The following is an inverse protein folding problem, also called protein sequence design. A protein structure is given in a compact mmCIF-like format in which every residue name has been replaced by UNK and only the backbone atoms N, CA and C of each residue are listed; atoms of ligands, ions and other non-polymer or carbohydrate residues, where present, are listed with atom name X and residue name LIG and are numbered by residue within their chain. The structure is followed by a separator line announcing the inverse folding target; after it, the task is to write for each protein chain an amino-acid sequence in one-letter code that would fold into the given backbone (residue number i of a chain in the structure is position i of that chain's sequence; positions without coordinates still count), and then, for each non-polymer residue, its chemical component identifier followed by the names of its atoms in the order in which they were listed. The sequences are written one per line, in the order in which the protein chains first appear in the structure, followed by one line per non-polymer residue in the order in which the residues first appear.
data_IF_980271554171
#
_entry.id   IF_980271554171
#
_cell.length_a   1.000
_cell.length_b   1.000
_cell.length_c   1.000
_cell.angle_alpha   90.00
_cell.angle_beta   90.00
_cell.angle_gamma   90.00
#
_symmetry.space_group_name_H-M   'P 1'
#
loop_
_entity.id
_entity.type
_entity.pdbx_description
1 polymer ?
#
# COMPACT_ATOMS: atom_id res chain seq x y z
N UNK A 1 -41.40 -35.38 18.99
CA UNK A 1 -40.64 -34.73 19.96
C UNK A 1 -38.97 -34.79 19.87
N UNK A 2 -38.61 -33.22 19.25
CA UNK A 2 -37.31 -33.16 19.03
C UNK A 2 -36.86 -32.33 20.65
N UNK A 3 -35.31 -33.00 20.74
CA UNK A 3 -34.42 -31.73 21.19
C UNK A 3 -32.94 -32.19 20.59
N UNK A 4 -32.86 -31.67 19.33
CA UNK A 4 -31.94 -30.08 20.07
C UNK A 4 -30.45 -30.74 19.30
N UNK A 5 -30.00 -30.34 17.81
CA UNK A 5 -28.85 -30.72 17.72
C UNK A 5 -28.61 -29.39 17.08
N UNK A 6 -28.67 -28.70 18.29
CA UNK A 6 -28.69 -27.29 18.26
C UNK A 6 -27.81 -26.71 19.22
N UNK A 7 -26.74 -27.31 19.82
CA UNK A 7 -25.61 -26.84 20.85
C UNK A 7 -24.47 -27.60 20.10
N UNK A 8 -23.11 -26.77 20.21
CA UNK A 8 -21.73 -27.26 19.90
C UNK A 8 -21.30 -26.69 18.80
N UNK A 9 -21.86 -25.40 17.29
CA UNK A 9 -21.67 -24.52 16.60
C UNK A 9 -21.40 -23.24 17.46
N UNK A 10 -20.26 -23.35 18.67
CA UNK A 10 -20.02 -21.88 19.05
C UNK A 10 -18.79 -22.21 18.00
N UNK A 11 -19.73 -20.53 17.48
CA UNK A 11 -18.40 -19.71 16.59
C UNK A 11 -17.31 -19.89 17.64
N UNK A 12 -16.33 -20.54 16.85
CA UNK A 12 -14.76 -20.07 17.85
C UNK A 12 -14.67 -18.64 17.47
N UNK A 13 -15.39 -17.44 18.53
CA UNK A 13 -14.35 -16.47 18.40
C UNK A 13 -12.97 -16.48 18.36
N UNK A 14 -12.56 -16.58 17.65
CA UNK A 14 -10.90 -16.34 16.88
C UNK A 14 -10.55 -15.52 17.71
N UNK A 15 -10.02 -15.15 18.78
CA UNK A 15 -9.42 -14.23 19.64
C UNK A 15 -8.39 -13.87 18.89
N UNK A 16 -8.13 -13.04 18.27
CA UNK A 16 -7.20 -12.12 17.37
C UNK A 16 -6.35 -11.94 18.47
N UNK A 17 -5.13 -12.95 18.67
CA UNK A 17 -3.92 -12.29 19.44
C UNK A 17 -3.27 -11.40 18.60
N UNK A 18 -2.02 -10.25 19.26
CA UNK A 18 -1.14 -9.28 18.88
C UNK A 18 -0.51 -9.62 17.87
N UNK A 19 -0.29 -11.53 17.67
CA UNK A 19 0.91 -11.83 16.93
C UNK A 19 -0.19 -11.79 15.19
N UNK A 20 -1.08 -12.09 15.97
CA UNK A 20 -2.30 -12.40 13.99
C UNK A 20 -2.25 -10.88 13.61
N UNK A 21 -2.83 -10.21 14.59
CA UNK A 21 -2.22 -8.54 13.95
C UNK A 21 -0.83 -8.16 13.20
N UNK A 22 0.17 -8.55 13.90
CA UNK A 22 1.42 -8.38 13.90
C UNK A 22 1.80 -8.79 12.39
N UNK A 23 0.97 -10.60 12.35
CA UNK A 23 1.51 -11.01 11.08
C UNK A 23 0.63 -10.68 10.18
N UNK A 24 -0.44 -10.20 9.99
CA UNK A 24 -1.52 -9.30 8.85
C UNK A 24 -0.76 -8.06 8.51
N UNK A 25 -0.08 -7.51 9.45
CA UNK A 25 0.27 -6.42 8.88
C UNK A 25 1.90 -7.01 8.43
N UNK A 26 2.58 -7.71 8.94
CA UNK A 26 3.99 -7.85 8.09
C UNK A 26 3.55 -8.44 6.54
N UNK A 27 2.21 -9.34 6.16
CA UNK A 27 2.29 -9.47 5.20
C UNK A 27 1.29 -8.06 4.24
N UNK A 28 0.50 -7.38 4.59
CA UNK A 28 0.36 -5.95 3.90
C UNK A 28 1.62 -5.02 3.64
N UNK A 29 2.70 -5.12 4.55
CA UNK A 29 3.76 -4.27 4.53
C UNK A 29 4.76 -4.99 3.13
N UNK A 30 4.58 -6.68 3.41
CA UNK A 30 5.61 -7.36 2.37
C UNK A 30 4.84 -6.91 0.99
N UNK A 31 3.60 -7.06 0.77
CA UNK A 31 2.81 -7.15 -0.22
C UNK A 31 3.50 -5.75 -0.73
N UNK A 32 2.90 -4.38 0.09
CA UNK A 32 3.27 -3.21 -0.67
C UNK A 32 4.33 -2.55 -0.89
N UNK A 33 5.33 -3.22 -0.57
CA UNK A 33 6.92 -3.33 -0.91
C UNK A 33 7.12 -3.34 -2.21
N UNK A 34 6.57 -4.95 -1.66
CA UNK A 34 7.02 -5.36 -3.16
C UNK A 34 6.43 -5.46 -4.82
N UNK A 35 4.99 -4.43 -4.68
CA UNK A 35 4.40 -3.97 -5.57
C UNK A 35 5.03 -2.44 -6.42
N UNK A 36 5.43 -1.89 -4.88
CA UNK A 36 4.92 -0.31 -4.63
C UNK A 36 6.45 -0.10 -4.86
N UNK A 37 7.59 -0.52 -4.52
CA UNK A 37 8.70 -0.03 -4.72
C UNK A 37 9.32 -0.28 -5.89
N UNK A 38 8.76 -1.08 -7.16
CA UNK A 38 9.00 -0.71 -8.48
C UNK A 38 8.86 0.50 -9.15
N UNK A 39 7.83 0.69 -8.83
CA UNK A 39 7.32 2.35 -9.35
C UNK A 39 8.53 3.37 -8.80
N UNK A 40 9.00 3.63 -8.01
CA UNK A 40 9.90 4.49 -7.58
C UNK A 40 10.79 3.90 -7.95
N UNK A 41 11.47 2.85 -8.69
CA UNK A 41 12.65 2.53 -9.56
C UNK A 41 12.91 3.84 -10.54
N UNK A 42 12.63 4.80 -10.85
CA UNK A 42 12.77 5.55 -12.06
C UNK A 42 13.72 7.24 -11.37
N UNK A 43 12.79 7.04 -9.50
CA UNK A 43 13.69 7.91 -8.99
C UNK A 43 14.98 7.44 -7.98
N UNK A 44 14.75 6.33 -7.72
CA UNK A 44 15.84 5.57 -6.90
C UNK A 44 17.04 5.38 -7.83
N UNK A 45 17.32 5.03 -9.11
CA UNK A 45 18.27 5.30 -10.30
C UNK A 45 18.30 6.60 -10.52
N UNK A 46 17.77 7.80 -10.15
CA UNK A 46 18.23 8.98 -10.14
C UNK A 46 18.95 9.59 -9.18
N UNK A 47 18.30 9.28 -8.03
CA UNK A 47 18.93 9.75 -6.71
C UNK A 47 20.71 8.62 -6.90
N UNK A 48 20.56 7.83 -7.28
CA UNK A 48 22.06 6.78 -7.49
C UNK A 48 22.96 7.45 -8.34
N UNK A 49 22.22 7.81 -9.53
CA UNK A 49 23.42 8.51 -10.40
C UNK A 49 23.55 9.86 -9.58
N UNK A 50 23.16 10.54 -9.04
CA UNK A 50 23.52 11.90 -8.40
C UNK A 50 24.40 11.74 -7.11
N UNK A 51 24.16 10.54 -6.52
CA UNK A 51 25.13 10.01 -5.63
C UNK A 51 26.42 9.90 -6.09
N UNK A 52 26.45 8.60 -7.02
CA UNK A 52 27.75 8.71 -7.79
C UNK A 52 28.40 9.83 -8.65
N UNK A 53 27.76 10.56 -9.14
CA UNK A 53 28.37 11.90 -9.41
C UNK A 53 28.85 12.66 -8.21
N UNK A 54 28.34 13.20 -7.33
CA UNK A 54 29.29 13.77 -5.84
C UNK A 54 29.60 13.19 -5.29
N UNK A 55 30.06 11.93 -5.38
CA UNK A 55 31.03 10.71 -4.96
C UNK A 55 32.11 11.42 -5.85
N UNK A 56 32.00 11.32 -7.07
CA UNK A 56 33.15 11.07 -8.05
C UNK A 56 33.84 12.66 -8.12
N UNK A 57 33.27 13.90 -7.62
CA UNK A 57 33.67 15.02 -7.27
C UNK A 57 33.82 15.41 -5.44
N UNK A 58 34.06 14.52 -5.02
CA UNK A 58 34.22 14.40 -3.73
C UNK A 58 33.52 15.36 -2.52
N UNK A 59 32.46 15.64 -3.08
CA UNK A 59 31.18 15.96 -2.50
C UNK A 59 30.35 15.29 -1.68
N UNK A 60 29.80 15.59 -0.13
CA UNK A 60 29.17 14.80 0.17
C UNK A 60 27.71 14.20 -0.34
N UNK A 61 27.82 13.17 -0.54
CA UNK A 61 27.09 12.11 -1.15
C UNK A 61 25.31 11.88 -1.02
N UNK A 62 24.08 11.92 -0.67
CA UNK A 62 22.55 11.58 -0.31
C UNK A 62 22.99 10.14 -0.29
N UNK A 63 22.70 9.29 0.89
CA UNK A 63 22.68 7.47 0.48
C UNK A 63 20.77 7.89 -0.62
N UNK A 64 21.09 7.55 -1.33
CA UNK A 64 19.14 6.64 -1.81
C UNK A 64 18.54 5.79 -1.13
N UNK A 65 19.09 5.20 0.35
CA UNK A 65 18.45 4.23 0.97
C UNK A 65 17.20 4.89 1.98
N UNK A 66 18.08 6.65 2.00
CA UNK A 66 17.00 7.69 2.90
C UNK A 66 15.84 8.37 2.21
N UNK A 67 16.13 7.93 1.27
CA UNK A 67 14.73 8.29 0.39
C UNK A 67 13.76 7.15 0.33
N UNK A 68 14.42 5.90 0.29
CA UNK A 68 13.71 4.62 -0.15
C UNK A 68 13.05 4.74 1.64
N UNK A 69 13.69 4.96 2.74
CA UNK A 69 13.03 4.60 3.80
C UNK A 69 11.79 5.55 4.15
N UNK A 70 11.88 6.93 4.04
CA UNK A 70 10.98 8.00 3.79
C UNK A 70 9.64 7.14 3.06
N UNK A 71 10.08 6.55 1.80
CA UNK A 71 8.51 5.75 1.32
C UNK A 71 7.99 4.55 1.66
N UNK A 72 8.62 4.22 2.07
CA UNK A 72 8.63 3.02 3.05
C UNK A 72 7.87 2.77 4.22
N UNK A 73 8.30 4.18 4.82
CA UNK A 73 7.23 4.25 6.30
C UNK A 73 5.83 4.74 5.93
N UNK A 74 5.57 5.20 4.38
CA UNK A 74 4.20 5.85 3.93
C UNK A 74 3.30 4.32 3.64
N UNK A 75 4.09 4.09 3.49
CA UNK A 75 3.96 2.39 2.94
C UNK A 75 3.36 1.43 4.19
N UNK A 76 3.95 1.91 4.95
CA UNK A 76 4.25 1.29 6.55
C UNK A 76 2.26 2.01 6.77
N UNK A 77 2.67 2.98 7.02
CA UNK A 77 0.93 3.74 7.22
C UNK A 77 0.03 3.01 6.54
N UNK A 78 0.06 2.80 4.91
CA UNK A 78 -1.21 2.44 4.34
C UNK A 78 -1.46 0.94 5.29
N UNK A 79 -0.30 0.24 5.22
CA UNK A 79 -0.47 -1.13 5.40
C UNK A 79 -1.04 -1.64 6.90
N UNK A 80 -0.28 -0.54 8.15
CA UNK A 80 -1.19 -0.71 9.33
C UNK A 80 -2.56 -0.34 9.13
N UNK A 81 -3.06 0.98 8.49
CA UNK A 81 -4.52 0.91 8.27
C UNK A 81 -5.07 0.10 7.73
N UNK A 82 -4.81 -0.92 5.97
CA UNK A 82 -5.35 -1.77 5.80
C UNK A 82 -5.30 -3.21 7.09
N UNK A 83 -4.29 -3.06 8.24
CA UNK A 83 -4.37 -4.18 9.27
C UNK A 83 -5.68 -4.04 9.45
N UNK A 84 -5.57 -2.81 10.12
CA UNK A 84 -6.91 -2.16 11.31
C UNK A 84 -8.11 -2.54 10.38
N UNK A 85 -8.32 -2.02 8.91
CA UNK A 85 -9.25 -2.30 8.20
C UNK A 85 -9.89 -3.85 8.11
N UNK A 86 -8.59 -4.59 7.76
CA UNK A 86 -9.07 -6.17 7.79
C UNK A 86 -9.09 -6.73 9.38
N UNK A 87 -9.20 -6.34 10.23
CA UNK A 87 -9.53 -6.72 11.18
C UNK A 87 -10.72 -6.05 11.86
N UNK A 88 -11.08 -4.95 11.44
CA UNK A 88 -12.23 -4.30 11.57
C UNK A 88 -13.44 -5.05 10.77
N UNK A 89 -13.40 -5.79 9.60
CA UNK A 89 -14.06 -6.09 8.93
C UNK A 89 -14.64 -7.70 8.60
N UNK A 90 -13.28 -8.05 9.78
CA UNK A 90 -13.31 -9.87 10.25
C UNK A 90 -14.20 -9.65 11.52
N UNK A 91 -13.76 -8.94 12.62
CA UNK A 91 -14.74 -8.92 13.31
C UNK A 91 -16.13 -8.63 13.73
N UNK A 92 -16.62 -7.64 12.48
CA UNK A 92 -18.06 -7.64 11.60
C UNK A 92 -18.46 -8.80 11.00
N UNK A 93 -17.77 -10.11 10.92
CA UNK A 93 -18.33 -11.18 10.65
C UNK A 93 -18.65 -11.15 8.85
N UNK A 94 -17.92 -9.70 8.32
CA UNK A 94 -18.19 -9.23 6.95
C UNK A 94 -17.06 -9.69 6.10
N UNK A 95 -16.10 -10.37 6.53
CA UNK A 95 -15.16 -11.23 5.59
C UNK A 95 -15.00 -12.68 5.83
N UNK A 96 -14.59 -13.48 4.95
CA UNK A 96 -14.54 -15.08 5.51
C UNK A 96 -13.15 -15.35 5.41
N UNK A 97 -13.35 -17.09 6.10
CA UNK A 97 -11.59 -17.20 6.59
C UNK A 97 -10.41 -16.95 5.16
N UNK A 98 -10.92 -16.80 3.60
CA UNK A 98 -10.15 -16.52 2.93
C UNK A 98 -9.78 -15.17 2.69
N UNK A 99 -10.24 -14.26 3.61
CA UNK A 99 -10.04 -13.00 3.53
C UNK A 99 -10.85 -12.29 2.27
N UNK A 100 -11.70 -12.69 2.12
CA UNK A 100 -12.48 -12.49 0.58
C UNK A 100 -13.95 -11.61 1.51
N UNK A 101 -14.45 -10.47 1.43
CA UNK A 101 -15.67 -10.16 1.89
C UNK A 101 -16.89 -10.74 1.66
N UNK A 102 -17.59 -11.74 2.67
CA UNK A 102 -18.62 -11.85 2.54
C UNK A 102 -19.72 -11.47 2.00
N UNK A 103 -19.96 -10.09 1.94
CA UNK A 103 -21.39 -8.87 1.72
C UNK A 103 -20.94 -8.87 0.03
N UNK A 104 -21.76 -9.27 -0.91
CA UNK A 104 -21.98 -8.92 -2.07
C UNK A 104 -22.09 -7.08 -2.29
N UNK A 105 -22.68 -6.27 -1.26
CA UNK A 105 -22.87 -4.96 -1.55
C UNK A 105 -21.61 -4.20 -0.71
N UNK A 106 -21.07 -4.39 -0.03
CA UNK A 106 -19.30 -3.98 0.22
C UNK A 106 -18.57 -4.32 -0.71
N UNK A 107 -18.63 -5.53 -1.34
CA UNK A 107 -17.93 -5.47 -2.79
C UNK A 107 -17.87 -4.87 -3.40
N UNK A 108 -19.02 -4.59 -3.80
CA UNK A 108 -19.99 -3.87 -5.08
C UNK A 108 -19.78 -2.43 -4.76
N UNK A 109 -20.12 -1.74 -3.48
CA UNK A 109 -19.62 -0.03 -2.91
C UNK A 109 -17.97 -0.06 -2.85
N UNK A 110 -17.53 -1.13 -2.74
CA UNK A 110 -15.58 -0.91 -3.03
C UNK A 110 -15.20 -0.82 -4.69
N UNK A 111 -15.88 -1.88 -5.63
CA UNK A 111 -15.77 -1.44 -6.85
C UNK A 111 -16.25 -0.03 -7.74
N UNK A 112 -17.51 0.21 -7.04
CA UNK A 112 -18.20 1.46 -7.62
C UNK A 112 -17.14 2.28 -6.92
N UNK A 113 -16.86 2.76 -5.97
CA UNK A 113 -16.02 3.79 -5.72
C UNK A 113 -14.68 3.60 -6.00
N UNK A 114 -13.74 2.45 -6.31
CA UNK A 114 -13.01 2.64 -7.12
C UNK A 114 -12.87 2.59 -8.44
N UNK A 115 -13.98 2.40 -9.14
CA UNK A 115 -14.05 2.92 -10.51
C UNK A 115 -14.14 4.63 -11.22
N UNK A 116 -15.27 5.32 -9.79
CA UNK A 116 -15.32 6.33 -10.34
C UNK A 116 -14.17 7.34 -9.58
N UNK A 117 -13.34 6.59 -8.62
CA UNK A 117 -11.94 7.09 -8.44
C UNK A 117 -10.76 7.07 -9.47
N UNK A 118 -11.22 5.94 -10.43
CA UNK A 118 -10.01 5.55 -11.39
C UNK A 118 -10.85 6.22 -12.75
N UNK A 119 -12.01 7.08 -12.74
CA UNK A 119 -12.51 7.97 -13.50
C UNK A 119 -12.14 9.42 -13.42
N UNK A 120 -11.85 10.06 -12.04
CA UNK A 120 -12.14 11.33 -11.72
C UNK A 120 -10.54 11.49 -12.61
N UNK A 121 -10.62 12.77 -12.61
CA UNK A 121 -9.07 13.93 -13.34
C UNK A 121 -7.89 13.70 -11.81
N UNK A 122 -8.30 14.07 -10.87
CA UNK A 122 -7.88 13.72 -9.39
C UNK A 122 -6.69 12.98 -9.64
N UNK A 123 -7.34 12.18 -10.43
CA UNK A 123 -6.11 10.18 -10.35
C UNK A 123 -5.09 10.61 -11.38
N UNK A 124 -5.59 10.99 -12.84
CA UNK A 124 -4.72 11.70 -13.63
C UNK A 124 -3.41 12.83 -13.21
N UNK A 125 -3.93 13.71 -12.78
CA UNK A 125 -2.98 14.79 -12.11
C UNK A 125 -1.99 14.34 -11.25
N UNK A 126 -2.60 13.16 -10.18
CA UNK A 126 -1.67 12.49 -9.21
C UNK A 126 -0.87 11.38 -10.02
N UNK A 127 -1.21 10.83 -10.70
CA UNK A 127 -0.49 10.19 -11.41
C UNK A 127 0.73 10.42 -12.16
N UNK A 128 0.49 12.00 -12.80
CA UNK A 128 1.23 12.48 -13.60
C UNK A 128 2.59 13.20 -12.94
N UNK A 129 2.20 13.53 -11.63
CA UNK A 129 3.19 13.72 -10.69
C UNK A 129 3.64 12.52 -9.74
N UNK A 130 3.22 12.03 -9.42
CA UNK A 130 3.94 10.46 -8.71
C UNK A 130 4.94 10.41 -10.06
N UNK A 131 4.79 10.00 -11.26
CA UNK A 131 5.69 9.80 -12.45
C UNK A 131 6.47 10.72 -12.70
N UNK A 132 6.37 11.81 -12.47
CA UNK A 132 7.13 12.96 -13.01
C UNK A 132 8.45 13.05 -12.65
N UNK A 133 9.40 12.16 -12.54
CA UNK A 133 10.99 12.20 -12.06
C UNK A 133 11.47 13.48 -11.54
N UNK A 134 11.82 14.13 -12.97
CA UNK A 134 12.49 15.24 -13.11
C UNK A 134 11.61 16.35 -12.50
N UNK A 135 10.38 16.52 -12.86
CA UNK A 135 9.32 17.33 -12.34
C UNK A 135 9.61 17.59 -10.55
N UNK A 136 9.22 16.55 -9.90
CA UNK A 136 9.62 16.46 -8.65
C UNK A 136 10.46 16.56 -8.20
N UNK A 137 11.99 16.26 -8.58
CA UNK A 137 13.64 16.65 -8.24
C UNK A 137 13.80 18.33 -8.46
N UNK A 138 13.00 18.90 -9.51
CA UNK A 138 13.63 20.31 -9.46
C UNK A 138 12.59 21.12 -8.72
N UNK A 139 11.39 21.09 -8.55
CA UNK A 139 10.46 21.44 -7.55
C UNK A 139 10.78 20.84 -6.13
N UNK A 140 10.82 20.38 -5.81
CA UNK A 140 11.15 19.64 -4.47
C UNK A 140 12.60 19.20 -3.70
N UNK A 141 13.77 19.08 -4.40
CA UNK A 141 14.96 18.69 -4.22
C UNK A 141 15.39 19.28 -2.94
N UNK A 142 15.38 18.75 -1.95
CA UNK A 142 15.90 18.97 -0.25
C UNK A 142 17.42 17.98 -0.43
N UNK A 143 18.63 18.75 0.04
CA UNK A 143 19.85 18.37 0.48
C UNK A 143 20.26 17.79 1.76
N UNK A 144 20.78 16.97 2.03
CA UNK A 144 21.35 16.40 3.10
C UNK A 144 20.29 15.18 3.45
N UNK A 145 20.33 14.53 4.70
CA UNK A 145 19.74 13.25 5.00
C UNK A 145 18.36 13.61 5.34
N UNK A 146 17.76 14.52 5.87
CA UNK A 146 16.55 14.97 6.39
C UNK A 146 15.47 15.57 5.09
N UNK A 147 16.57 16.05 4.26
CA UNK A 147 15.80 16.21 2.73
C UNK A 147 15.45 15.54 2.06
N UNK A 148 16.10 14.58 2.21
CA UNK A 148 16.16 13.15 1.20
C UNK A 148 14.56 11.98 1.99
N UNK A 149 14.66 12.15 3.26
CA UNK A 149 13.46 11.25 3.58
C UNK A 149 12.70 12.74 3.74
N UNK A 150 12.29 13.96 3.84
CA UNK A 150 10.95 14.44 3.76
C UNK A 150 10.38 14.30 1.85
N UNK A 151 11.60 14.05 1.13
CA UNK A 151 11.54 13.37 -0.38
C UNK A 151 10.89 12.22 -0.48
N UNK A 152 11.49 11.28 0.24
CA UNK A 152 10.69 10.41 0.15
C UNK A 152 9.08 9.90 0.58
N UNK A 153 9.06 10.54 2.07
CA UNK A 153 7.84 10.46 2.81
C UNK A 153 6.82 11.44 1.74
N UNK A 154 6.80 12.60 1.27
CA UNK A 154 5.93 13.11 0.04
C UNK A 154 6.07 12.80 -1.07
N UNK A 155 6.93 11.49 -1.66
CA UNK A 155 6.97 10.65 -3.06
C UNK A 155 5.67 9.60 -2.85
N UNK A 156 5.80 9.21 -1.21
CA UNK A 156 5.54 8.29 -0.89
C UNK A 156 4.08 8.45 -0.46
N UNK A 157 3.66 9.38 -0.17
CA UNK A 157 2.42 10.04 -0.18
C UNK A 157 1.79 10.54 -1.28
N UNK A 158 2.33 10.59 -2.33
CA UNK A 158 1.45 10.97 -3.41
C UNK A 158 1.51 10.00 -3.80
N UNK A 159 2.14 8.99 -4.10
CA UNK A 159 1.66 7.59 -4.57
C UNK A 159 0.71 6.70 -3.92
N UNK A 160 0.86 6.74 -2.54
CA UNK A 160 -0.27 6.29 -1.94
C UNK A 160 -1.60 7.05 -2.12
N UNK A 161 -1.69 8.34 -2.82
CA UNK A 161 -2.87 8.93 -3.18
C UNK A 161 -3.62 8.73 -4.01
N UNK A 162 -2.59 8.12 -4.93
CA UNK A 162 -3.00 7.69 -6.49
C UNK A 162 -3.11 6.17 -6.67
N UNK A 163 -3.12 5.30 -5.82
CA UNK A 163 -2.91 4.26 -6.39
C UNK A 163 -4.08 3.37 -4.67
N UNK A 164 -4.26 4.46 -3.80
CA UNK A 164 -4.92 3.58 -2.26
C UNK A 164 -6.53 2.83 -3.01
N UNK A 165 -6.94 3.44 -3.58
CA UNK A 165 -8.55 2.72 -4.76
C UNK A 165 -8.37 1.49 -5.27
N UNK A 166 -6.74 1.57 -5.73
CA UNK A 166 -6.85 0.02 -6.43
C UNK A 166 -6.00 -0.99 -5.09
N UNK A 167 -5.67 -0.15 -4.03
CA UNK A 167 -4.89 -0.92 -3.49
C UNK A 167 -6.57 -1.63 -2.29
N UNK A 168 -7.37 -0.48 -2.53
CA UNK A 168 -8.34 -1.07 -1.28
C UNK A 168 -9.48 -2.08 -2.33
N UNK A 169 -9.06 -2.69 -3.86
CA UNK A 169 -9.67 -3.49 -4.44
C UNK A 169 -9.05 -4.62 -3.67
N UNK A 170 -7.65 -5.27 -3.09
CA UNK A 170 -7.35 -6.19 -2.46
C UNK A 170 -8.00 -7.04 -1.66
N UNK A 171 -8.62 -5.65 -0.99
CA UNK A 171 -9.96 -6.42 0.34
C UNK A 171 -11.09 -7.06 -0.83
N UNK A 172 -11.29 -6.90 -1.77
CA UNK A 172 -12.64 -7.51 -2.31
C UNK A 172 -12.04 -8.19 -3.06
N UNK A 173 -10.84 -9.02 -3.71
CA UNK A 173 -10.34 -9.66 -4.57
C UNK A 173 -10.08 -10.57 -3.69
N UNK A 174 -9.70 -10.57 -2.39
CA UNK A 174 -8.66 -11.18 -1.64
C UNK A 174 -7.43 -11.10 -1.83
N UNK A 175 -6.37 -10.79 -0.83
CA UNK A 175 -4.87 -10.98 -0.81
C UNK A 175 -4.24 -12.61 -1.16
N UNK A 176 -5.19 -13.64 -0.92
CA UNK A 176 -4.97 -14.91 -1.74
C UNK A 176 -4.94 -14.97 -2.90
N UNK A 177 -5.55 -14.28 -3.80
CA UNK A 177 -5.97 -14.24 -5.16
C UNK A 177 -4.66 -13.62 -6.23
N UNK A 178 -3.79 -14.60 -6.33
CA UNK A 178 -2.22 -13.93 -6.74
C UNK A 178 -2.61 -13.14 -8.14
N UNK A 179 -3.37 -13.94 -9.04
CA UNK A 179 -3.90 -13.11 -10.20
C UNK A 179 -4.45 -11.95 -10.07
N UNK A 180 -4.78 -11.37 -9.14
CA UNK A 180 -5.38 -10.16 -8.93
C UNK A 180 -3.96 -9.39 -8.14
N UNK A 181 -3.93 -9.58 -6.97
CA UNK A 181 -2.13 -9.09 -6.86
C UNK A 181 -0.88 -8.75 -8.28
N UNK A 182 -1.14 -9.60 -9.00
CA UNK A 182 -0.39 -9.23 -10.20
C UNK A 182 -0.97 -8.32 -11.00
N UNK A 183 -2.15 -8.48 -11.12
CA UNK A 183 -3.13 -7.48 -12.26
C UNK A 183 -2.78 -6.21 -11.80
N UNK A 184 -3.25 -5.80 -10.78
CA UNK A 184 -2.90 -4.74 -10.39
C UNK A 184 -1.34 -3.78 -10.21
N UNK A 185 -0.38 -4.93 -9.81
CA UNK A 185 1.18 -4.74 -10.07
C UNK A 185 1.33 -4.05 -11.49
N UNK A 186 1.07 -4.84 -12.54
CA UNK A 186 1.09 -4.56 -13.77
C UNK A 186 0.80 -3.24 -13.84
N UNK A 187 -0.58 -3.16 -13.40
CA UNK A 187 -0.98 -2.24 -13.95
C UNK A 187 -0.67 -0.25 -13.59
N UNK A 188 -0.26 -0.40 -12.26
CA UNK A 188 0.27 0.67 -11.09
C UNK A 188 1.80 0.92 -12.06
#
# INVERSE_FOLDING_TARGET
MSPSAMDMAMPMLQQWSAMDLALLFVMWLVMMVAMMVPSATPMLLMFATIARQRRARQQPAIPTGIFLSGYLLVWAGYSAIATFAQWALHSAALLSPMMVTTSTRLGGGLLIVAGLFQFTPLKSLCLSRCRSTLGFLTAEWREGLRGALIMGVKHGGYCVTCCWSLMALLFVAGVMNLLWVVAIAVFV
#
